data_IF_718282239115
#
_entry.id   IF_718282239115
#
_cell.length_a   1.000
_cell.length_b   1.000
_cell.length_c   1.000
_cell.angle_alpha   90.00
_cell.angle_beta   90.00
_cell.angle_gamma   90.00
#
_symmetry.space_group_name_H-M   'P 1'
#
loop_
_entity.id
_entity.type
_entity.pdbx_description
1 polymer ?
#
# COMPACT_ATOMS: atom_id res chain seq x y z
N UNK A 1 12.06 -6.75 -12.95
CA UNK A 1 11.15 -6.70 -11.86
C UNK A 1 10.69 -7.80 -11.01
N UNK A 2 11.06 -8.62 -9.89
CA UNK A 2 10.67 -9.50 -9.65
C UNK A 2 9.27 -10.01 -9.69
N UNK A 3 8.55 -11.09 -9.50
CA UNK A 3 7.05 -11.51 -9.22
C UNK A 3 6.72 -10.95 -7.66
N UNK A 4 7.76 -10.55 -6.80
CA UNK A 4 7.34 -10.14 -5.53
C UNK A 4 7.62 -8.93 -5.44
N UNK A 5 8.13 -7.78 -6.57
CA UNK A 5 8.18 -6.69 -6.05
C UNK A 5 6.90 -6.13 -6.67
N UNK A 6 6.56 -7.10 -8.28
CA UNK A 6 5.58 -6.23 -8.93
C UNK A 6 4.05 -6.76 -8.10
N UNK A 7 4.25 -7.55 -6.83
CA UNK A 7 3.00 -8.15 -6.16
C UNK A 7 2.57 -6.74 -5.10
N UNK A 8 4.15 -6.32 -4.01
CA UNK A 8 3.79 -5.63 -3.26
C UNK A 8 3.56 -4.08 -3.95
N UNK A 9 3.59 -3.56 -5.55
CA UNK A 9 3.85 -2.11 -6.37
C UNK A 9 2.28 -2.56 -6.43
N UNK A 10 1.66 -3.39 -6.96
CA UNK A 10 0.24 -4.01 -7.06
C UNK A 10 -0.65 -3.25 -5.99
N UNK A 11 -0.28 -4.41 -4.88
CA UNK A 11 -0.73 -4.31 -3.72
C UNK A 11 -1.17 -2.38 -3.01
N UNK A 12 0.25 -1.66 -2.87
CA UNK A 12 0.30 -0.31 -3.04
C UNK A 12 -0.37 0.08 -3.55
N UNK A 13 -0.69 0.06 -4.79
CA UNK A 13 -1.35 0.36 -5.82
C UNK A 13 -2.93 1.05 -5.86
N UNK A 14 -2.97 -0.30 -5.30
CA UNK A 14 -4.91 -0.71 -5.18
C UNK A 14 -5.03 0.16 -3.82
N UNK A 15 -4.16 -0.44 -2.73
CA UNK A 15 -4.47 0.19 -1.32
C UNK A 15 -4.76 1.70 -1.35
N UNK A 16 -3.85 2.31 -2.08
CA UNK A 16 -3.57 3.95 -2.40
C UNK A 16 -4.86 4.28 -3.18
N UNK A 17 -5.08 4.02 -3.87
CA UNK A 17 -6.44 4.30 -4.95
C UNK A 17 -7.87 3.73 -4.29
N UNK A 18 -8.02 2.73 -4.19
CA UNK A 18 -9.53 1.74 -3.32
C UNK A 18 -8.81 0.84 -2.41
N UNK A 19 -9.03 1.01 -1.49
CA UNK A 19 -8.60 -0.50 -0.98
C UNK A 19 -9.87 -1.63 -0.72
N UNK A 20 -10.89 -0.91 -0.85
CA UNK A 20 -11.91 -2.42 -1.68
C UNK A 20 -11.45 -3.32 -2.69
N UNK A 21 -10.12 -2.73 -3.55
CA UNK A 21 -9.98 -3.80 -4.49
C UNK A 21 -8.89 -4.48 -4.04
N UNK A 22 -8.87 -4.71 -3.01
CA UNK A 22 -7.55 -5.66 -2.06
C UNK A 22 -8.63 -6.82 -2.37
N UNK A 23 -8.96 -7.68 -3.26
CA UNK A 23 -9.52 -8.81 -3.06
C UNK A 23 -8.95 -10.23 -2.28
N UNK A 24 -9.28 -11.16 -2.23
CA UNK A 24 -8.76 -12.33 -1.68
C UNK A 24 -7.46 -12.96 -2.65
N UNK A 25 -7.68 -12.66 -4.15
CA UNK A 25 -6.45 -13.41 -5.06
C UNK A 25 -5.60 -12.20 -4.74
N UNK A 26 -5.17 -11.15 -4.64
CA UNK A 26 -3.89 -10.40 -4.26
C UNK A 26 -3.77 -10.73 -2.76
N UNK A 27 -4.59 -10.76 -1.74
CA UNK A 27 -3.94 -11.34 -0.51
C UNK A 27 -3.14 -12.96 -0.72
N UNK A 28 -3.86 -13.48 -1.01
CA UNK A 28 -3.16 -15.26 -1.65
C UNK A 28 -2.08 -14.73 -2.35
N UNK A 29 -1.58 -13.74 -3.01
CA UNK A 29 -0.72 -13.49 -4.24
C UNK A 29 0.58 -12.97 -2.93
N UNK A 30 0.35 -11.89 -1.94
CA UNK A 30 0.94 -11.13 -1.27
C UNK A 30 1.51 -11.94 -0.28
N UNK A 31 0.76 -13.25 0.28
CA UNK A 31 1.26 -14.37 1.08
C UNK A 31 2.46 -15.62 0.63
N UNK A 32 2.22 -15.58 -0.69
CA UNK A 32 2.92 -16.28 -1.04
C UNK A 32 4.37 -15.64 -0.90
N UNK A 33 4.63 -14.37 -1.19
CA UNK A 33 6.07 -13.43 -1.13
C UNK A 33 6.49 -12.94 -0.10
N UNK A 34 5.62 -13.02 0.67
CA UNK A 34 5.44 -11.68 2.06
C UNK A 34 4.91 -12.33 3.30
N UNK A 35 6.01 -12.60 4.46
CA UNK A 35 5.35 -12.73 6.04
C UNK A 35 4.14 -12.05 6.21
N UNK A 36 3.23 -12.65 7.42
CA UNK A 36 2.28 -11.77 7.64
C UNK A 36 3.00 -10.75 8.69
N UNK A 37 3.73 -10.72 8.87
CA UNK A 37 5.03 -9.01 9.69
C UNK A 37 4.62 -8.66 8.46
N UNK A 38 5.53 -8.35 7.31
CA UNK A 38 6.22 -7.92 6.11
C UNK A 38 5.11 -7.34 5.68
N UNK A 39 3.90 -7.83 5.66
CA UNK A 39 2.54 -7.37 4.79
C UNK A 39 1.92 -6.66 5.63
N UNK A 40 1.89 -6.78 7.20
CA UNK A 40 1.57 -5.51 8.08
C UNK A 40 2.12 -4.38 8.10
N UNK A 41 3.24 -4.48 8.09
CA UNK A 41 4.36 -3.24 8.16
C UNK A 41 4.14 -2.54 6.69
N UNK A 42 4.11 -3.40 5.49
CA UNK A 42 4.23 -2.53 4.11
C UNK A 42 2.76 -1.41 4.44
N UNK A 43 1.31 -2.21 5.07
CA UNK A 43 0.37 -1.65 4.95
C UNK A 43 0.50 -0.64 5.52
N UNK A 44 0.95 -0.62 7.16
CA UNK A 44 1.42 0.43 7.94
C UNK A 44 2.08 1.77 6.82
N UNK A 45 3.54 1.59 6.11
CA UNK A 45 3.94 2.18 5.90
C UNK A 45 3.39 3.12 4.67
N UNK A 46 2.34 2.61 3.77
CA UNK A 46 1.83 2.89 2.70
C UNK A 46 0.48 3.85 3.32
N UNK A 47 -0.56 3.47 4.31
CA UNK A 47 -1.59 4.34 4.86
C UNK A 47 -0.80 5.86 5.47
N UNK A 48 0.24 5.35 5.90
CA UNK A 48 0.86 6.31 7.25
C UNK A 48 1.67 7.48 5.88
N UNK A 49 1.95 7.19 4.72
CA UNK A 49 2.68 8.09 3.42
C UNK A 49 1.17 8.53 2.81
N UNK A 50 -0.15 7.75 2.44
CA UNK A 50 -1.36 8.80 2.15
C UNK A 50 -1.65 9.92 3.39
N UNK A 51 -1.93 9.30 4.29
CA UNK A 51 -2.25 9.84 5.51
C UNK A 51 -1.49 11.43 5.69
N UNK A 52 -0.39 11.42 5.39
CA UNK A 52 0.36 12.25 5.54
C UNK A 52 0.13 13.46 3.87
N UNK A 53 0.60 12.71 3.27
CA UNK A 53 -0.11 14.02 1.87
C UNK A 53 -1.32 14.32 1.93
N UNK A 54 -2.54 13.63 2.44
CA UNK A 54 -3.88 14.23 2.52
C UNK A 54 -4.03 15.66 3.96
N UNK A 55 -3.14 15.02 4.79
CA UNK A 55 -2.83 16.01 5.67
C UNK A 55 -2.28 17.49 5.29
N UNK A 56 -1.03 17.17 4.63
CA UNK A 56 -0.73 18.74 4.11
C UNK A 56 -2.14 19.06 2.73
N UNK A 57 -2.50 18.53 2.01
CA UNK A 57 -3.26 19.43 1.30
C UNK A 57 -4.68 20.23 2.43
N UNK A 58 -5.24 19.37 3.02
CA UNK A 58 -5.98 19.88 4.30
C UNK A 58 -5.51 20.97 4.61
N UNK A 59 -4.41 21.06 5.26
CA UNK A 59 -3.69 22.14 6.27
C UNK A 59 -3.41 22.78 4.98
N UNK A 60 -3.21 23.21 3.96
CA UNK A 60 -2.43 23.94 2.95
C UNK A 60 -1.37 23.65 3.19
N UNK A 61 -0.55 22.92 3.71
CA UNK A 61 1.14 22.74 3.22
C UNK A 61 1.42 21.84 2.33
N UNK A 62 1.17 22.97 1.04
CA UNK A 62 2.09 22.29 -0.16
C UNK A 62 2.93 22.07 -0.26
N UNK A 63 3.65 20.88 -0.29
CA UNK A 63 5.45 21.19 -0.17
C UNK A 63 5.79 20.90 -1.97
N UNK A 64 5.95 22.56 -2.33
CA UNK A 64 6.34 23.02 -3.55
C UNK A 64 7.57 22.37 -3.69
#
# INVERSE_FOLDING_TARGET
MSPRERAALRFADRLAVDHHKVDDALWAEMRRHFSEAEIIELVAHTTLYIGFGRFNEIIGLDPA
#
